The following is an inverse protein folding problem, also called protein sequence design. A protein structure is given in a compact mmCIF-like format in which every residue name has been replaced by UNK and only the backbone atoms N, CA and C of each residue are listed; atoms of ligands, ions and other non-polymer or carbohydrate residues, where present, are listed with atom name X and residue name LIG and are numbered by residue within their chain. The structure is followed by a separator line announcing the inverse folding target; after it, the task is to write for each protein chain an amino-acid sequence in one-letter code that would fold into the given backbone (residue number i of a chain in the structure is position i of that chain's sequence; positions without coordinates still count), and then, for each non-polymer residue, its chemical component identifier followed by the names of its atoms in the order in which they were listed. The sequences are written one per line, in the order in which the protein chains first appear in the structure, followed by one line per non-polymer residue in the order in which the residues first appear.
data_IF_429073529561
#
_entry.id   IF_429073529561
#
_cell.length_a   1.000
_cell.length_b   1.000
_cell.length_c   1.000
_cell.angle_alpha   90.00
_cell.angle_beta   90.00
_cell.angle_gamma   90.00
#
_symmetry.space_group_name_H-M   'P 1'
#
loop_
_entity.id
_entity.type
_entity.pdbx_description
1 polymer ?
#
# COMPACT_ATOMS: atom_id res chain seq x y z
N UNK A 1 14.92 -30.88 13.27
CA UNK A 1 15.39 -29.72 13.18
C UNK A 1 16.22 -29.51 14.17
N UNK A 2 17.70 -28.91 14.06
CA UNK A 2 18.96 -28.97 14.20
C UNK A 2 18.88 -27.96 15.52
N UNK A 3 17.98 -27.83 16.71
CA UNK A 3 17.61 -26.98 17.17
C UNK A 3 18.71 -26.81 18.35
N UNK A 4 19.53 -25.71 18.09
CA UNK A 4 20.76 -25.77 19.15
C UNK A 4 20.45 -24.35 20.12
N UNK A 5 20.83 -24.72 21.45
CA UNK A 5 20.20 -23.52 22.36
C UNK A 5 19.70 -24.00 23.68
N UNK A 6 20.75 -24.31 24.59
CA UNK A 6 20.47 -24.36 26.11
C UNK A 6 20.50 -23.31 27.24
N UNK A 7 19.49 -22.78 27.99
CA UNK A 7 20.04 -22.28 29.06
C UNK A 7 20.27 -22.86 30.22
N UNK A 8 21.71 -22.29 30.89
CA UNK A 8 22.33 -22.55 31.40
C UNK A 8 22.92 -21.31 32.13
N UNK A 9 22.93 -21.32 33.72
CA UNK A 9 23.22 -20.31 34.67
C UNK A 9 22.71 -18.86 34.49
N UNK A 10 21.67 -18.63 33.88
CA UNK A 10 21.15 -17.38 33.20
C UNK A 10 21.41 -16.74 31.96
N UNK A 11 22.20 -17.76 31.40
CA UNK A 11 22.65 -17.77 29.73
C UNK A 11 22.06 -18.42 29.06
N UNK A 12 21.61 -18.04 27.81
CA UNK A 12 21.52 -18.82 26.35
C UNK A 12 22.77 -18.90 25.88
N UNK A 13 23.10 -19.97 25.13
CA UNK A 13 24.36 -21.01 24.69
C UNK A 13 23.98 -21.76 23.55
N UNK A 14 24.37 -21.35 22.41
CA UNK A 14 24.07 -21.82 21.07
C UNK A 14 24.53 -23.48 21.40
N UNK A 15 24.53 -24.56 22.02
CA UNK A 15 24.69 -25.90 21.92
C UNK A 15 23.86 -27.25 21.99
N UNK A 16 24.26 -28.08 21.08
CA UNK A 16 23.80 -29.06 21.56
C UNK A 16 23.05 -29.54 22.83
N UNK A 17 21.49 -30.06 23.16
CA UNK A 17 20.92 -31.05 24.17
C UNK A 17 21.05 -32.14 24.23
N UNK A 18 22.09 -32.24 25.12
CA UNK A 18 22.72 -34.11 25.67
C UNK A 18 21.51 -34.96 25.46
N UNK A 19 21.47 -36.03 25.17
CA UNK A 19 20.23 -36.91 24.49
C UNK A 19 19.32 -37.16 26.24
N UNK A 20 19.57 -37.26 26.90
CA UNK A 20 19.47 -37.93 28.23
C UNK A 20 18.67 -36.40 28.73
N UNK A 21 18.99 -35.34 28.62
CA UNK A 21 18.41 -34.33 28.79
C UNK A 21 17.08 -33.57 28.24
N UNK A 22 17.17 -34.29 26.44
CA UNK A 22 15.88 -33.66 25.95
C UNK A 22 14.79 -34.09 26.23
N UNK A 23 14.65 -35.28 26.87
CA UNK A 23 12.93 -35.59 27.36
C UNK A 23 12.89 -35.07 28.68
N UNK A 24 13.80 -35.26 29.40
CA UNK A 24 13.33 -35.06 31.06
C UNK A 24 13.50 -33.53 31.63
N UNK A 25 14.03 -32.68 30.84
CA UNK A 25 14.34 -31.14 31.12
C UNK A 25 13.89 -30.38 30.18
N UNK A 26 13.15 -30.51 29.34
CA UNK A 26 12.45 -29.96 28.07
C UNK A 26 11.32 -29.04 29.06
N UNK A 27 11.15 -27.54 28.66
CA UNK A 27 10.67 -26.65 29.52
C UNK A 27 9.70 -25.98 28.58
N UNK A 28 10.01 -25.87 26.82
CA UNK A 28 9.53 -25.19 26.27
C UNK A 28 10.44 -24.75 24.83
N UNK A 29 9.81 -24.28 23.81
CA UNK A 29 10.69 -24.52 22.53
C UNK A 29 10.46 -22.67 22.00
N UNK A 30 11.57 -22.43 22.05
CA UNK A 30 11.62 -20.89 21.46
C UNK A 30 12.15 -20.97 19.92
N UNK A 31 11.21 -20.52 18.91
CA UNK A 31 11.46 -20.04 17.57
C UNK A 31 12.34 -18.26 17.20
N UNK A 32 13.18 -18.81 16.65
CA UNK A 32 13.44 -16.76 16.48
C UNK A 32 14.10 -16.70 15.03
N UNK A 33 12.77 -15.74 14.35
CA UNK A 33 13.44 -15.69 12.92
C UNK A 33 14.13 -13.86 13.07
N UNK A 34 15.44 -14.51 12.49
CA UNK A 34 16.55 -13.09 12.82
C UNK A 34 16.19 -12.51 11.55
N UNK A 35 15.65 -12.63 10.42
CA UNK A 35 15.07 -11.66 9.16
C UNK A 35 14.06 -10.79 9.89
N UNK A 36 12.77 -11.44 10.34
CA UNK A 36 11.65 -10.49 10.75
C UNK A 36 12.19 -9.58 11.94
N UNK A 37 13.33 -10.05 12.83
CA UNK A 37 13.49 -9.24 13.58
C UNK A 37 14.50 -7.76 13.70
N UNK A 38 15.45 -7.89 12.72
CA UNK A 38 16.32 -7.18 12.09
C UNK A 38 15.43 -6.35 11.21
N UNK A 39 14.33 -6.97 9.95
CA UNK A 39 13.01 -5.76 9.48
C UNK A 39 12.05 -4.98 10.53
N UNK A 40 11.86 -5.71 11.12
CA UNK A 40 10.98 -4.88 12.55
C UNK A 40 11.79 -3.59 13.06
N UNK A 41 13.36 -4.17 13.48
CA UNK A 41 14.17 -3.33 13.81
C UNK A 41 14.52 -1.86 12.98
N UNK A 42 14.79 -2.20 11.56
CA UNK A 42 14.37 -1.10 10.64
C UNK A 42 13.26 -0.20 10.46
N UNK A 43 12.03 -0.91 10.33
CA UNK A 43 10.99 -0.20 10.51
C UNK A 43 10.78 0.67 11.81
N UNK A 44 11.42 -0.16 12.59
CA UNK A 44 10.81 1.50 13.80
C UNK A 44 12.00 2.16 13.81
N UNK A 45 13.41 2.12 13.29
CA UNK A 45 14.33 3.23 13.27
C UNK A 45 13.76 3.95 12.01
N UNK A 46 13.13 3.88 11.21
CA UNK A 46 12.29 4.45 10.12
C UNK A 46 11.26 5.38 10.79
N UNK A 47 10.38 4.56 11.13
CA UNK A 47 9.30 5.32 11.57
C UNK A 47 9.72 6.80 12.76
N UNK A 48 10.55 6.89 13.64
CA UNK A 48 11.52 7.70 14.67
C UNK A 48 12.20 8.57 14.04
N UNK A 49 12.69 8.02 12.48
CA UNK A 49 13.57 9.25 11.81
C UNK A 49 12.60 9.97 11.25
N UNK A 50 11.31 9.33 10.65
CA UNK A 50 10.63 10.15 10.22
C UNK A 50 9.61 11.12 11.06
N UNK A 51 9.14 10.72 12.50
CA UNK A 51 9.27 11.48 13.38
C UNK A 51 9.97 12.60 13.66
N UNK A 52 11.04 12.79 13.79
CA UNK A 52 11.75 13.37 14.31
C UNK A 52 12.22 14.39 13.13
N UNK A 53 11.85 13.93 11.91
CA UNK A 53 12.38 14.99 10.63
C UNK A 53 10.80 15.73 9.71
N UNK A 54 9.80 15.17 10.12
CA UNK A 54 8.40 15.75 9.96
C UNK A 54 8.36 16.89 10.19
N UNK A 55 8.04 17.92 8.82
CA UNK A 55 7.59 18.96 9.05
C UNK A 55 5.73 18.91 9.69
N UNK A 56 6.63 19.43 10.55
CA UNK A 56 4.97 19.72 12.30
C UNK A 56 4.04 20.62 11.71
N UNK A 57 4.53 21.98 10.83
CA UNK A 57 3.44 22.49 10.57
C UNK A 57 1.79 22.34 9.64
N UNK A 58 2.70 20.92 8.52
CA UNK A 58 1.57 20.21 8.16
C UNK A 58 0.62 18.69 8.57
N UNK A 59 1.36 18.75 10.15
CA UNK A 59 0.78 18.09 11.15
C UNK A 59 -0.52 18.62 11.65
N UNK A 60 0.15 20.16 11.93
CA UNK A 60 -0.93 20.55 12.79
C UNK A 60 -2.37 20.66 12.45
N UNK A 61 -2.38 20.71 10.88
CA UNK A 61 -3.95 20.60 10.06
C UNK A 61 -4.35 19.43 9.84
N UNK A 62 -3.80 18.00 10.57
CA UNK A 62 -3.83 16.79 10.32
C UNK A 62 -4.73 16.66 11.97
N UNK A 63 -3.69 17.07 13.31
CA UNK A 63 -4.26 16.67 14.30
C UNK A 63 -4.83 18.01 15.45
N UNK A 64 -4.91 18.78 14.62
CA UNK A 64 -5.88 19.80 15.00
C UNK A 64 -7.30 19.29 15.49
N UNK A 65 -7.91 17.91 14.99
CA UNK A 65 -9.48 18.01 15.09
C UNK A 65 -10.04 18.53 14.31
N UNK A 66 -9.55 19.15 13.43
CA UNK A 66 -10.24 20.10 12.40
C UNK A 66 -11.27 19.07 11.29
N UNK A 67 -10.19 18.04 11.01
CA UNK A 67 -10.62 16.87 9.89
C UNK A 67 -10.26 15.56 9.98
N UNK A 68 -10.68 14.22 9.94
CA UNK A 68 -11.35 13.30 10.91
C UNK A 68 -10.42 11.91 9.77
N UNK A 69 -10.24 12.54 8.55
CA UNK A 69 -10.15 11.43 7.99
C UNK A 69 -7.78 12.06 7.09
N UNK A 70 -7.77 11.12 5.96
CA UNK A 70 -6.64 11.64 5.27
C UNK A 70 -6.66 12.17 4.13
N UNK A 71 -6.85 13.36 3.97
CA UNK A 71 -6.85 14.50 2.89
C UNK A 71 -6.09 14.18 1.44
N UNK A 72 -5.36 13.03 1.78
CA UNK A 72 -4.36 12.96 0.74
C UNK A 72 -4.80 11.82 0.10
N UNK A 73 -5.32 10.92 1.21
CA UNK A 73 -5.66 9.54 0.92
C UNK A 73 -7.26 9.22 0.07
N UNK A 74 -7.86 10.41 0.41
CA UNK A 74 -9.13 11.12 -0.11
C UNK A 74 -9.11 11.01 -1.64
N UNK A 75 -8.08 12.27 -1.49
CA UNK A 75 -7.58 12.72 -3.09
C UNK A 75 -7.29 11.57 -3.87
N UNK A 76 -6.85 10.99 -3.31
CA UNK A 76 -6.34 9.32 -4.32
C UNK A 76 -7.13 8.95 -4.98
N UNK A 77 -8.54 8.84 -3.68
CA UNK A 77 -9.25 7.70 -4.15
C UNK A 77 -10.23 8.67 -5.42
N UNK A 78 -10.24 9.77 -5.03
CA UNK A 78 -11.46 10.56 -6.46
C UNK A 78 -10.56 10.43 -7.35
N UNK A 79 -8.95 10.37 -7.48
CA UNK A 79 -8.16 9.61 -8.71
C UNK A 79 -8.60 8.58 -9.62
N UNK A 80 -8.89 7.86 -8.64
CA UNK A 80 -8.52 6.66 -9.12
C UNK A 80 -10.08 6.30 -9.61
N UNK A 81 -11.39 6.53 -8.75
CA UNK A 81 -12.70 6.62 -9.13
C UNK A 81 -12.91 7.28 -10.90
N UNK A 82 -12.22 8.94 -10.71
CA UNK A 82 -12.85 9.55 -12.39
C UNK A 82 -11.82 8.70 -13.00
N UNK A 83 -10.62 7.99 -13.12
CA UNK A 83 -9.81 7.60 -13.98
C UNK A 83 -10.78 6.22 -14.70
N UNK A 84 -10.90 5.75 -13.26
CA UNK A 84 -12.07 3.66 -13.74
C UNK A 84 -13.35 4.67 -14.66
N UNK A 85 -14.27 5.84 -14.23
CA UNK A 85 -14.83 6.15 -15.62
C UNK A 85 -14.10 6.35 -16.61
N UNK A 86 -13.47 7.13 -16.89
CA UNK A 86 -12.37 7.88 -18.19
C UNK A 86 -12.65 6.20 -19.00
N UNK A 87 -12.24 4.82 -18.45
CA UNK A 87 -11.83 3.88 -18.66
C UNK A 87 -13.25 3.00 -19.12
N UNK A 88 -13.85 3.14 -18.16
CA UNK A 88 -15.69 2.62 -18.81
C UNK A 88 -16.22 3.52 -19.90
N UNK A 89 -15.89 4.68 -19.67
CA UNK A 89 -16.89 5.48 -21.11
C UNK A 89 -15.77 5.45 -22.25
N UNK A 90 -14.15 5.66 -22.26
CA UNK A 90 -13.57 5.69 -23.17
C UNK A 90 -12.41 4.56 -24.06
N UNK A 91 -12.72 3.76 -23.13
CA UNK A 91 -10.87 2.39 -23.38
C UNK A 91 -10.04 3.23 -22.62
N UNK A 92 -9.74 4.45 -22.08
CA UNK A 92 -8.87 5.45 -21.69
C UNK A 92 -8.78 5.58 -20.24
N UNK A 93 -7.43 5.68 -19.52
CA UNK A 93 -7.53 6.41 -18.23
C UNK A 93 -7.08 7.11 -18.11
N UNK A 94 -7.43 8.38 -17.06
CA UNK A 94 -7.73 9.65 -16.99
C UNK A 94 -6.12 10.02 -16.28
N UNK A 95 -4.85 10.17 -16.78
CA UNK A 95 -3.87 10.24 -15.69
C UNK A 95 -3.30 11.90 -15.60
N UNK A 96 -3.60 12.53 -16.58
CA UNK A 96 -3.59 14.31 -16.25
C UNK A 96 -4.90 14.76 -15.95
N UNK A 97 -5.13 15.40 -14.74
CA UNK A 97 -6.05 16.37 -14.80
C UNK A 97 -6.17 17.48 -14.87
N UNK A 98 -7.07 17.96 -15.70
CA UNK A 98 -7.12 19.64 -15.96
C UNK A 98 -8.15 20.19 -15.19
N UNK A 99 -8.58 21.84 -15.41
CA UNK A 99 -9.78 22.26 -15.43
C UNK A 99 -10.67 22.15 -13.91
N UNK A 100 -11.96 21.51 -13.70
CA UNK A 100 -12.86 21.62 -12.86
C UNK A 100 -12.17 20.01 -11.62
N UNK A 101 -11.96 18.94 -12.46
CA UNK A 101 -11.22 17.96 -11.71
C UNK A 101 -10.45 18.15 -11.38
N UNK A 102 -9.15 18.85 -11.64
CA UNK A 102 -8.14 18.98 -11.26
C UNK A 102 -8.12 20.12 -9.77
N UNK A 103 -9.19 21.05 -9.89
CA UNK A 103 -9.85 22.32 -8.80
C UNK A 103 -10.30 21.09 -7.53
N UNK A 104 -11.00 20.32 -7.76
CA UNK A 104 -11.54 19.40 -6.76
C UNK A 104 -10.60 18.64 -6.41
N UNK A 105 -9.99 17.93 -6.94
CA UNK A 105 -9.21 17.43 -6.13
C UNK A 105 -7.99 18.02 -5.14
N UNK A 106 -7.48 19.24 -5.76
CA UNK A 106 -6.73 20.15 -4.99
C UNK A 106 -7.48 20.64 -3.59
N UNK A 107 -9.03 20.75 -3.90
CA UNK A 107 -9.56 21.30 -2.91
C UNK A 107 -9.93 20.14 -2.01
N UNK A 108 -10.20 18.53 -2.52
CA UNK A 108 -10.09 18.03 -1.14
C UNK A 108 -8.66 17.30 -0.16
N UNK A 109 -8.13 17.77 -1.49
CA UNK A 109 -6.51 17.42 -0.45
C UNK A 109 -5.99 18.66 0.22
N UNK A 110 -6.11 19.74 0.02
CA UNK A 110 -6.42 21.08 0.57
C UNK A 110 -7.24 21.12 2.24
N UNK A 111 -8.82 19.88 2.12
CA UNK A 111 -9.14 19.52 3.33
C UNK A 111 -10.77 20.17 3.39
N UNK A 112 -11.30 21.23 2.29
CA UNK A 112 -12.10 21.78 1.99
C UNK A 112 -13.71 21.05 2.46
N UNK A 113 -13.96 20.54 2.22
CA UNK A 113 -14.09 19.28 2.65
C UNK A 113 -14.69 18.18 3.99
N UNK A 114 -16.28 18.23 4.38
CA UNK A 114 -16.45 17.26 5.22
C UNK A 114 -16.05 16.02 4.88
N UNK A 115 -16.11 14.99 6.09
CA UNK A 115 -15.83 13.18 5.72
C UNK A 115 -17.00 13.24 4.97
N UNK A 116 -18.31 13.42 5.16
CA UNK A 116 -19.70 13.28 4.90
C UNK A 116 -19.70 13.79 3.24
N UNK A 117 -19.50 14.97 3.33
CA UNK A 117 -19.53 15.26 1.75
C UNK A 117 -19.10 14.55 0.75
N UNK A 118 -17.69 14.03 1.13
CA UNK A 118 -16.73 13.19 0.42
C UNK A 118 -17.58 12.35 0.18
N UNK A 119 -17.93 11.17 1.00
CA UNK A 119 -18.74 9.90 1.51
C UNK A 119 -20.03 10.00 0.01
N UNK A 120 -20.93 10.96 0.54
CA UNK A 120 -21.57 11.81 -0.79
C UNK A 120 -21.43 11.57 -2.56
N UNK A 121 -20.07 11.96 -2.16
CA UNK A 121 -19.85 12.33 -3.39
C UNK A 121 -18.99 10.91 -4.01
N UNK A 122 -18.34 10.10 -3.47
CA UNK A 122 -18.07 8.70 -3.52
C UNK A 122 -19.18 7.93 -4.39
N UNK A 123 -19.86 8.12 -3.51
CA UNK A 123 -21.40 7.41 -3.73
C UNK A 123 -22.33 7.71 -4.96
N UNK A 124 -22.05 9.11 -4.90
CA UNK A 124 -22.59 9.33 -6.85
C UNK A 124 -21.51 9.05 -7.52
N UNK A 125 -20.37 8.59 -7.62
CA UNK A 125 -19.46 8.43 -8.44
C UNK A 125 -19.17 7.08 -8.81
N UNK A 126 -19.55 5.92 -7.49
CA UNK A 126 -19.63 4.78 -7.66
C UNK A 126 -21.01 3.88 -8.63
N UNK A 127 -22.03 4.86 -7.93
CA UNK A 127 -23.25 4.80 -8.93
C UNK A 127 -23.52 4.67 -10.60
N UNK A 128 -22.77 5.97 -10.53
CA UNK A 128 -22.56 6.33 -12.16
C UNK A 128 -21.20 5.39 -12.65
N UNK A 129 -20.36 4.63 -11.65
CA UNK A 129 -19.69 3.91 -12.25
C UNK A 129 -19.94 2.29 -12.71
N UNK A 130 -20.94 1.99 -12.08
CA UNK A 130 -21.88 0.79 -12.14
C UNK A 130 -22.43 0.61 -13.40
N UNK A 131 -23.80 1.93 -13.36
CA UNK A 131 -23.85 2.63 -14.74
C UNK A 131 -23.20 2.25 -15.97
N UNK A 132 -22.18 3.06 -15.97
CA UNK A 132 -21.25 2.83 -17.23
C UNK A 132 -20.88 1.40 -17.48
N UNK A 133 -20.63 0.61 -16.45
CA UNK A 133 -20.13 -0.33 -16.55
C UNK A 133 -21.19 -1.50 -17.28
N UNK A 134 -22.46 -0.96 -17.43
CA UNK A 134 -23.21 -2.09 -17.58
C UNK A 134 -23.72 -1.80 -19.23
N UNK A 135 -22.94 -0.59 -19.50
CA UNK A 135 -23.37 -0.07 -21.41
C UNK A 135 -22.14 -0.11 -22.03
N UNK A 136 -20.68 -0.63 -21.14
CA UNK A 136 -19.46 -0.42 -21.70
C UNK A 136 -18.93 -1.83 -22.45
N UNK A 137 -18.26 -1.53 -23.67
CA UNK A 137 -17.86 -2.32 -24.78
C UNK A 137 -16.84 -3.58 -24.50
N UNK A 138 -16.19 -2.35 -23.26
CA UNK A 138 -15.17 -3.03 -23.00
C UNK A 138 -15.48 -4.80 -22.20
N UNK A 139 -14.13 -5.49 -22.64
CA UNK A 139 -14.25 -6.79 -22.10
C UNK A 139 -13.78 -7.33 -20.68
N UNK A 140 -15.08 -8.08 -19.75
CA UNK A 140 -14.77 -8.39 -18.40
C UNK A 140 -13.41 -8.70 -17.91
N UNK A 141 -12.28 -9.43 -19.05
CA UNK A 141 -10.93 -10.02 -18.97
C UNK A 141 -10.44 -9.47 -19.97
N UNK A 142 -8.68 -8.84 -19.82
CA UNK A 142 -8.30 -8.60 -20.58
C UNK A 142 -8.00 -9.51 -21.62
N UNK A 143 -7.08 -9.40 -23.06
CA UNK A 143 -6.64 -10.34 -23.57
C UNK A 143 -5.22 -10.54 -23.26
N UNK A 144 -4.94 -11.39 -22.35
CA UNK A 144 -3.37 -11.45 -21.72
C UNK A 144 -2.34 -11.72 -23.03
N UNK A 145 -3.05 -12.46 -24.06
CA UNK A 145 -1.41 -12.89 -25.09
C UNK A 145 -1.16 -11.40 -25.91
N UNK A 146 -2.73 -10.50 -26.09
CA UNK A 146 -2.18 -9.09 -26.34
C UNK A 146 -1.25 -8.07 -25.26
N UNK A 147 -1.94 -8.75 -24.67
CA UNK A 147 -0.63 -8.11 -22.73
C UNK A 147 0.60 -8.27 -22.85
N UNK A 148 1.05 -9.67 -22.80
CA UNK A 148 2.24 -10.46 -22.82
C UNK A 148 2.83 -9.82 -24.40
N UNK A 149 2.11 -9.91 -25.64
CA UNK A 149 3.05 -9.49 -26.69
C UNK A 149 3.49 -7.46 -26.19
N UNK A 150 2.69 -6.71 -25.95
CA UNK A 150 2.82 -5.64 -25.64
C UNK A 150 4.36 -5.74 -24.57
N UNK A 151 4.41 -6.46 -23.51
CA UNK A 151 5.28 -6.10 -22.94
C UNK A 151 6.48 -7.08 -23.29
N UNK A 152 6.71 -7.69 -24.27
CA UNK A 152 7.79 -8.06 -25.04
C UNK A 152 8.48 -7.03 -25.63
N UNK A 153 7.45 -7.09 -26.45
CA UNK A 153 7.90 -5.87 -27.42
C UNK A 153 8.46 -4.41 -26.61
N UNK A 154 8.34 -3.84 -25.68
CA UNK A 154 8.51 -2.76 -25.43
C UNK A 154 9.98 -3.03 -24.19
N UNK A 155 9.86 -3.92 -23.66
CA UNK A 155 11.06 -5.03 -23.59
C UNK A 155 12.37 -4.78 -24.14
N UNK A 156 11.79 -5.22 -25.56
CA UNK A 156 13.02 -5.46 -26.77
C UNK A 156 13.18 -4.00 -27.13
N UNK A 157 12.79 -3.16 -27.20
CA UNK A 157 12.91 -1.03 -27.40
C UNK A 157 13.93 -0.85 -26.41
N UNK A 158 13.22 -1.25 -24.96
CA UNK A 158 14.26 -0.96 -24.19
C UNK A 158 15.61 -1.21 -24.13
N UNK A 159 15.98 -2.69 -24.26
CA UNK A 159 16.90 -2.98 -24.50
C UNK A 159 18.09 -3.25 -25.87
N UNK A 160 17.50 -2.64 -26.51
CA UNK A 160 18.08 -1.93 -27.81
C UNK A 160 18.70 -0.53 -27.46
N UNK A 161 17.51 0.07 -26.98
CA UNK A 161 17.81 1.23 -26.16
C UNK A 161 18.95 1.51 -25.29
N UNK A 162 19.25 0.39 -24.72
CA UNK A 162 19.91 0.65 -23.51
C UNK A 162 21.27 -0.35 -23.01
N UNK A 163 20.99 -1.15 -24.43
CA UNK A 163 23.04 -2.21 -24.91
C UNK A 163 23.65 -1.20 -24.83
#
# INVERSE_FOLDING_TARGET
TQAKGVFRNGMLVCESIPKEDERTRFIGLMLFNRNAFEKAKSEHRQYWDWRRHRNDAHWRSQESGEMDYDAKNLMHTFRLLYSGLNIMRFGEPLIRFSGEKLRELMAIRAGKFTYDELLAKVAVLSDELQSVQKETALPEIADMGSVNRLLLSITEKWEADHA
#
